data_IF_236588227087
#
_entry.id   IF_236588227087
#
_cell.length_a   1.000
_cell.length_b   1.000
_cell.length_c   1.000
_cell.angle_alpha   90.00
_cell.angle_beta   90.00
_cell.angle_gamma   90.00
#
_symmetry.space_group_name_H-M   'P 1'
#
loop_
_entity.id
_entity.type
_entity.pdbx_description
1 polymer ?
#
# COMPACT_ATOMS: atom_id res chain seq x y z
N UNK A 1 7.20 -82.80 46.74
CA UNK A 1 6.63 -82.53 45.27
C UNK A 1 5.67 -82.28 44.92
N UNK A 2 5.77 -81.44 44.29
CA UNK A 2 4.65 -80.26 44.00
C UNK A 2 3.01 -81.12 42.70
N UNK A 3 2.53 -81.30 43.45
CA UNK A 3 1.19 -82.31 42.43
C UNK A 3 0.89 -81.79 41.05
N UNK A 4 1.35 -82.78 40.10
CA UNK A 4 1.24 -82.31 38.71
C UNK A 4 0.34 -81.65 38.15
N UNK A 5 -1.10 -81.81 39.02
CA UNK A 5 -2.01 -80.70 38.58
C UNK A 5 -1.99 -79.32 38.90
N UNK A 6 -1.03 -79.05 39.80
CA UNK A 6 -1.07 -77.58 40.22
C UNK A 6 0.10 -76.87 39.51
N UNK A 7 0.53 -77.60 39.06
CA UNK A 7 1.96 -77.06 37.62
C UNK A 7 0.86 -77.03 36.24
N UNK A 8 0.29 -77.80 35.95
CA UNK A 8 -0.52 -77.52 34.72
C UNK A 8 -1.88 -76.36 34.99
N UNK A 9 -2.38 -76.22 36.06
CA UNK A 9 -3.24 -74.98 36.56
C UNK A 9 -2.25 -73.79 36.33
N UNK A 10 -0.88 -73.85 37.29
CA UNK A 10 -0.42 -72.59 37.42
C UNK A 10 0.00 -72.26 35.83
N UNK A 11 0.60 -72.76 34.70
CA UNK A 11 0.62 -72.85 33.47
C UNK A 11 -0.68 -72.27 32.30
N UNK A 12 -2.03 -72.82 32.99
CA UNK A 12 -3.13 -72.20 32.05
C UNK A 12 -3.41 -70.97 32.67
N UNK A 13 -3.53 -70.94 33.94
CA UNK A 13 -3.05 -69.32 34.50
C UNK A 13 -2.41 -68.28 34.13
N UNK A 14 -0.98 -68.62 33.84
CA UNK A 14 -0.26 -67.99 33.59
C UNK A 14 -0.32 -67.49 31.54
N UNK A 15 -0.86 -68.80 30.96
CA UNK A 15 -1.26 -68.14 29.71
C UNK A 15 -2.58 -67.54 29.56
N UNK A 16 -3.28 -67.80 30.00
CA UNK A 16 -4.20 -66.69 30.25
C UNK A 16 -4.57 -65.66 30.69
N UNK A 17 -3.52 -65.23 31.51
CA UNK A 17 -2.77 -63.52 31.92
C UNK A 17 -2.39 -63.22 30.59
N UNK A 18 -1.30 -63.79 29.80
CA UNK A 18 -0.52 -63.54 28.98
C UNK A 18 -1.24 -63.01 27.79
N UNK A 19 -2.52 -64.17 27.21
CA UNK A 19 -3.34 -63.43 26.34
C UNK A 19 -3.98 -62.39 26.76
N UNK A 20 -4.88 -62.35 27.73
CA UNK A 20 -4.89 -61.10 28.34
C UNK A 20 -4.94 -59.70 28.64
N UNK A 21 -3.18 -59.68 28.82
CA UNK A 21 -2.05 -58.73 28.76
C UNK A 21 -2.17 -58.08 27.20
N UNK A 22 -1.48 -59.50 26.50
CA UNK A 22 -1.27 -58.95 24.81
C UNK A 22 -2.65 -58.35 23.96
N UNK A 23 -4.17 -58.84 24.67
CA UNK A 23 -4.96 -57.66 24.07
C UNK A 23 -4.91 -57.28 24.54
N UNK A 24 -5.10 -56.51 25.83
CA UNK A 24 -5.59 -55.03 26.22
C UNK A 24 -4.14 -54.22 25.72
N UNK A 25 -2.81 -54.55 25.16
CA UNK A 25 -1.52 -53.67 24.81
C UNK A 25 -1.76 -53.80 23.51
N UNK A 26 -2.70 -54.66 22.32
CA UNK A 26 -2.99 -54.39 21.04
C UNK A 26 -3.87 -53.23 21.03
N UNK A 27 -4.82 -53.71 21.78
CA UNK A 27 -6.31 -52.52 22.01
C UNK A 27 -5.78 -51.01 22.20
N UNK A 28 -4.74 -50.83 23.44
CA UNK A 28 -4.09 -49.48 23.25
C UNK A 28 -3.47 -48.95 22.24
N UNK A 29 -2.70 -49.63 21.60
CA UNK A 29 -2.31 -49.12 20.16
C UNK A 29 -2.86 -48.72 18.73
N UNK A 30 -4.06 -49.81 19.10
CA UNK A 30 -5.13 -49.24 18.02
C UNK A 30 -6.09 -48.33 18.18
N UNK A 31 -6.29 -48.25 19.85
CA UNK A 31 -7.30 -47.05 20.09
C UNK A 31 -5.71 -45.78 19.71
N UNK A 32 -4.76 -45.91 20.12
CA UNK A 32 -4.04 -44.73 19.75
C UNK A 32 -3.93 -43.96 18.17
N UNK A 33 -3.93 -45.46 17.43
CA UNK A 33 -3.76 -44.73 16.10
C UNK A 33 -4.84 -44.56 15.43
N UNK A 34 -5.86 -44.62 15.69
CA UNK A 34 -7.34 -44.26 15.32
C UNK A 34 -7.36 -42.82 16.15
N UNK A 35 -7.28 -42.61 16.90
CA UNK A 35 -7.69 -40.90 17.89
C UNK A 35 -6.53 -40.31 16.83
N UNK A 36 -5.18 -40.47 16.55
CA UNK A 36 -3.90 -40.08 16.07
C UNK A 36 -4.75 -39.69 14.62
N UNK A 37 -5.21 -40.78 14.14
CA UNK A 37 -5.57 -40.53 12.48
C UNK A 37 -6.69 -39.81 12.42
N UNK A 38 -7.68 -39.65 13.73
CA UNK A 38 -8.80 -38.60 13.21
C UNK A 38 -8.52 -37.09 13.70
N UNK A 39 -7.40 -37.18 14.06
CA UNK A 39 -6.80 -35.82 14.24
C UNK A 39 -5.97 -35.51 13.45
N UNK A 40 -4.85 -36.03 12.63
CA UNK A 40 -4.32 -35.78 11.30
C UNK A 40 -5.63 -35.43 10.57
N UNK A 41 -6.66 -36.05 10.44
CA UNK A 41 -7.50 -35.67 9.27
C UNK A 41 -8.44 -34.07 9.08
N UNK A 42 -8.65 -34.04 10.61
CA UNK A 42 -9.28 -33.02 11.07
C UNK A 42 -8.43 -31.79 10.80
N UNK A 43 -7.05 -32.20 11.22
CA UNK A 43 -5.62 -30.91 11.02
C UNK A 43 -5.58 -31.19 9.54
N UNK A 44 -5.66 -31.70 8.60
CA UNK A 44 -5.53 -31.59 7.33
C UNK A 44 -7.04 -30.94 6.81
N UNK A 45 -8.31 -31.26 6.88
CA UNK A 45 -9.03 -30.63 6.48
C UNK A 45 -9.16 -28.87 6.98
N UNK A 46 -8.46 -28.48 7.95
CA UNK A 46 -8.52 -27.18 8.30
C UNK A 46 -7.68 -26.33 7.62
N UNK A 47 -6.18 -27.72 7.36
CA UNK A 47 -5.27 -27.23 6.44
C UNK A 47 -5.43 -26.44 5.40
N UNK A 48 -6.79 -27.77 4.45
CA UNK A 48 -7.13 -27.37 3.48
C UNK A 48 -7.94 -25.90 3.14
N UNK A 49 -9.05 -25.83 4.24
CA UNK A 49 -10.07 -24.97 4.30
C UNK A 49 -9.36 -23.73 4.14
N UNK A 50 -8.25 -23.26 5.04
CA UNK A 50 -7.17 -22.68 5.06
C UNK A 50 -6.79 -22.02 3.80
N UNK A 51 -6.09 -23.20 2.95
CA UNK A 51 -5.31 -22.77 1.88
C UNK A 51 -6.30 -22.16 0.55
N UNK A 52 -7.42 -22.88 0.83
CA UNK A 52 -8.31 -22.79 -0.37
C UNK A 52 -9.07 -21.36 0.18
N UNK A 53 -9.35 -20.43 1.66
CA UNK A 53 -9.35 -19.11 1.70
C UNK A 53 -8.25 -18.12 1.56
N UNK A 54 -7.05 -18.69 1.88
CA UNK A 54 -5.98 -17.64 1.30
C UNK A 54 -6.11 -17.54 -0.36
N UNK A 55 -5.98 -18.80 -1.08
CA UNK A 55 -6.21 -18.80 -2.56
C UNK A 55 -6.88 -17.47 -2.91
N UNK A 56 -7.81 -18.03 -2.20
CA UNK A 56 -9.60 -17.14 -2.62
C UNK A 56 -8.76 -14.94 -2.28
N UNK A 57 -8.62 -15.09 -1.35
CA UNK A 57 -7.79 -13.64 -0.94
C UNK A 57 -6.68 -13.27 -2.01
N UNK A 58 -5.84 -14.24 -2.11
CA UNK A 58 -5.39 -13.76 -3.43
C UNK A 58 -5.63 -13.29 -4.48
N UNK A 59 -6.65 -14.27 -5.09
CA UNK A 59 -7.44 -13.88 -6.14
C UNK A 59 -7.67 -12.86 -5.92
N UNK A 60 -8.81 -12.25 -5.04
CA UNK A 60 -9.38 -11.22 -5.05
C UNK A 60 -8.90 -10.02 -4.95
N UNK A 61 -7.39 -10.24 -3.89
CA UNK A 61 -6.75 -8.81 -3.92
C UNK A 61 -6.03 -8.85 -5.44
N UNK A 62 -5.31 -9.73 -6.23
CA UNK A 62 -5.11 -9.32 -7.19
C UNK A 62 -6.04 -8.62 -8.25
N UNK A 63 -7.10 -9.22 -8.29
CA UNK A 63 -7.68 -8.46 -9.35
C UNK A 63 -8.45 -7.19 -9.06
N UNK A 64 -8.11 -6.53 -7.46
CA UNK A 64 -8.84 -5.46 -6.56
C UNK A 64 -7.50 -4.66 -7.03
N UNK A 65 -6.00 -4.92 -6.99
CA UNK A 65 -4.81 -4.63 -7.36
C UNK A 65 -4.76 -3.92 -8.70
N UNK A 66 -5.51 -4.88 -9.87
CA UNK A 66 -5.56 -4.84 -11.24
C UNK A 66 -6.92 -3.32 -11.65
N UNK A 67 -7.60 -3.33 -10.94
CA UNK A 67 -8.50 -2.39 -11.03
C UNK A 67 -8.08 -1.15 -10.41
N UNK A 68 -7.26 -0.99 -9.44
CA UNK A 68 -6.55 -0.08 -8.85
C UNK A 68 -5.47 0.70 -9.95
N UNK A 69 -4.66 0.04 -10.53
CA UNK A 69 -4.00 0.03 -11.75
C UNK A 69 -4.79 0.80 -12.48
N UNK A 70 -5.21 0.38 -13.22
CA UNK A 70 -6.61 0.60 -14.33
C UNK A 70 -7.04 2.50 -13.66
N UNK A 71 -7.41 2.26 -12.69
CA UNK A 71 -8.20 3.90 -12.25
C UNK A 71 -6.74 4.83 -12.30
N UNK A 72 -5.67 4.38 -11.16
CA UNK A 72 -4.58 5.29 -11.88
C UNK A 72 -3.97 5.52 -12.85
N UNK A 73 -4.10 4.68 -13.50
CA UNK A 73 -3.72 5.26 -15.33
C UNK A 73 -4.91 6.38 -15.42
N UNK A 74 -5.94 6.19 -15.66
CA UNK A 74 -6.81 6.84 -15.53
C UNK A 74 -6.51 8.86 -15.10
N UNK A 75 -6.43 8.15 -13.91
CA UNK A 75 -6.32 9.60 -13.15
C UNK A 75 -4.79 10.09 -13.99
N UNK A 76 -3.55 9.70 -13.84
CA UNK A 76 -2.78 10.24 -14.20
C UNK A 76 -2.50 10.48 -15.67
N UNK A 77 -3.67 9.89 -16.83
CA UNK A 77 -3.62 10.39 -17.56
C UNK A 77 -4.41 11.95 -18.11
N UNK A 78 -5.80 12.01 -17.05
CA UNK A 78 -6.37 12.66 -17.07
C UNK A 78 -5.83 14.00 -16.43
N UNK A 79 -4.88 14.00 -15.36
CA UNK A 79 -3.61 15.27 -15.26
C UNK A 79 -2.96 15.50 -15.63
N UNK A 80 -2.31 14.57 -16.90
CA UNK A 80 -1.50 14.82 -17.78
C UNK A 80 -1.97 15.62 -18.78
N UNK A 81 -2.90 15.16 -19.69
CA UNK A 81 -3.18 16.10 -20.10
C UNK A 81 -4.32 17.63 -20.15
N UNK A 82 -4.67 17.62 -18.83
CA UNK A 82 -4.95 19.03 -18.11
C UNK A 82 -3.68 20.04 -17.87
N UNK A 83 -2.42 19.19 -17.08
CA UNK A 83 -1.35 19.72 -16.53
C UNK A 83 -0.82 20.53 -17.93
N UNK A 84 -0.22 19.31 -18.61
CA UNK A 84 0.64 20.03 -20.06
C UNK A 84 0.16 21.28 -20.90
N UNK A 85 -1.20 21.64 -21.21
CA UNK A 85 -1.24 22.68 -21.92
C UNK A 85 -1.20 24.14 -20.87
N UNK A 86 -1.28 24.24 -19.60
CA UNK A 86 -1.19 25.33 -18.72
C UNK A 86 0.53 25.20 -18.50
N UNK A 87 0.92 24.22 -18.27
CA UNK A 87 2.69 24.16 -18.15
C UNK A 87 3.35 24.88 -19.57
N UNK A 88 2.81 25.01 -20.60
CA UNK A 88 3.15 25.47 -22.03
C UNK A 88 2.85 26.76 -21.85
N UNK A 89 1.83 27.37 -21.57
CA UNK A 89 1.40 28.99 -21.08
C UNK A 89 2.25 29.48 -20.18
N UNK A 90 2.69 28.77 -18.91
CA UNK A 90 3.13 29.53 -17.49
C UNK A 90 4.41 29.59 -17.90
N UNK A 91 5.27 28.78 -18.42
CA UNK A 91 6.46 28.78 -19.38
C UNK A 91 6.38 30.04 -20.72
N UNK A 92 5.71 29.88 -21.10
CA UNK A 92 5.58 31.10 -22.58
C UNK A 92 5.37 32.68 -21.86
N UNK A 93 4.92 32.37 -20.36
CA UNK A 93 4.16 33.89 -20.31
C UNK A 93 5.84 34.85 -19.62
N UNK A 94 5.36 35.62 -19.73
CA UNK A 94 6.71 36.61 -20.29
C UNK A 94 6.95 36.95 -18.39
N UNK A 95 8.32 37.53 -17.99
CA UNK A 95 8.48 37.73 -17.05
C UNK A 95 7.60 38.78 -16.34
N UNK A 96 7.72 38.42 -14.60
CA UNK A 96 6.54 39.32 -14.00
C UNK A 96 7.28 40.86 -13.47
N UNK A 97 6.13 41.79 -13.54
CA UNK A 97 6.61 43.44 -13.48
C UNK A 97 6.58 43.12 -12.25
N UNK A 98 7.51 44.18 -11.76
CA UNK A 98 7.35 44.56 -10.20
C UNK A 98 6.07 45.84 -10.44
N UNK A 99 4.94 45.56 -9.61
CA UNK A 99 3.47 46.70 -9.17
C UNK A 99 3.90 47.75 -8.86
N UNK A 100 3.91 49.10 -8.86
CA UNK A 100 4.23 50.22 -8.24
C UNK A 100 4.12 50.32 -6.66
N UNK A 101 2.76 49.20 -6.34
CA UNK A 101 2.09 49.07 -5.05
C UNK A 101 3.45 48.39 -3.99
N UNK A 102 4.53 47.39 -4.55
CA UNK A 102 5.30 46.88 -3.94
C UNK A 102 6.05 47.25 -2.85
N UNK A 103 6.39 48.19 -4.02
CA UNK A 103 7.87 49.21 -3.57
C UNK A 103 8.01 50.85 -3.57
N UNK A 104 6.27 51.06 -3.48
CA UNK A 104 5.92 52.08 -2.70
C UNK A 104 5.78 52.75 -1.73
N UNK A 105 7.01 52.76 -0.98
CA UNK A 105 7.03 52.76 0.36
C UNK A 105 8.65 52.88 1.17
N UNK A 106 9.69 53.30 1.04
CA UNK A 106 10.22 54.04 1.77
C UNK A 106 10.97 55.39 1.42
N UNK A 107 10.10 56.40 1.62
CA UNK A 107 10.91 57.89 1.61
C UNK A 107 12.06 57.99 2.77
N UNK A 108 13.19 57.72 1.81
CA UNK A 108 14.69 57.98 3.37
C UNK A 108 15.25 57.09 3.91
N UNK A 109 16.05 56.24 2.91
CA UNK A 109 17.51 55.75 3.11
C UNK A 109 18.28 56.33 2.11
N UNK A 110 19.03 57.11 2.91
CA UNK A 110 20.24 57.67 1.94
C UNK A 110 21.53 56.45 1.95
N UNK A 111 22.22 56.57 0.62
CA UNK A 111 23.51 55.98 0.49
C UNK A 111 23.86 54.89 -0.16
N UNK A 112 24.96 54.04 -1.09
CA UNK A 112 25.78 54.80 -1.12
C UNK A 112 25.75 54.67 -2.89
N UNK A 113 25.90 55.47 -3.61
CA UNK A 113 26.68 55.45 -5.50
C UNK A 113 27.04 54.15 -5.65
N UNK A 114 26.20 53.44 -6.62
CA UNK A 114 26.99 52.41 -7.56
C UNK A 114 26.80 52.75 -8.69
N UNK A 115 28.23 52.61 -9.48
CA UNK A 115 28.26 53.31 -10.43
C UNK A 115 27.42 53.03 -11.83
N UNK A 116 26.79 53.32 -12.16
CA UNK A 116 25.90 53.26 -13.50
C UNK A 116 26.52 52.66 -14.52
N UNK A 117 25.65 51.48 -14.86
CA UNK A 117 25.69 50.47 -16.03
C UNK A 117 24.14 50.63 -16.07
N UNK A 118 24.09 51.19 -17.64
CA UNK A 118 22.69 51.52 -17.67
C UNK A 118 21.75 50.69 -17.26
N UNK A 119 20.11 51.53 -16.91
CA UNK A 119 19.05 51.92 -17.21
C UNK A 119 18.34 52.25 -16.41
N UNK A 120 18.78 53.36 -15.63
CA UNK A 120 18.03 54.42 -15.24
C UNK A 120 16.78 55.51 -15.44
N UNK A 121 15.79 54.70 -16.10
CA UNK A 121 14.52 55.56 -16.43
C UNK A 121 13.14 54.71 -16.64
N UNK A 122 12.67 53.63 -15.64
CA UNK A 122 11.68 53.18 -15.59
C UNK A 122 11.30 52.13 -14.69
N UNK A 123 10.46 53.25 -13.42
CA UNK A 123 9.88 52.54 -12.42
C UNK A 123 8.70 52.19 -12.73
N UNK A 124 8.03 51.83 -13.45
CA UNK A 124 6.96 51.20 -14.12
C UNK A 124 7.33 49.64 -14.93
N UNK A 125 8.53 49.59 -15.19
CA UNK A 125 9.10 48.40 -15.62
C UNK A 125 10.17 47.71 -14.79
N UNK A 126 10.25 47.30 -14.09
CA UNK A 126 11.36 46.87 -12.92
C UNK A 126 10.59 45.53 -13.13
N UNK A 127 11.07 44.49 -13.54
CA UNK A 127 11.23 43.07 -13.59
C UNK A 127 11.88 42.70 -13.19
N UNK A 128 10.70 41.59 -12.18
CA UNK A 128 10.96 40.55 -11.08
C UNK A 128 12.73 39.62 -11.27
N UNK A 129 13.51 39.78 -10.17
CA UNK A 129 14.52 39.11 -10.78
C UNK A 129 14.71 37.64 -11.04
N UNK A 130 15.43 37.28 -11.91
CA UNK A 130 15.23 36.10 -12.74
C UNK A 130 15.32 34.83 -11.57
N UNK A 131 15.84 34.77 -10.32
CA UNK A 131 15.45 33.64 -9.54
C UNK A 131 13.75 33.19 -8.95
N UNK A 132 13.58 34.17 -8.88
CA UNK A 132 12.25 35.07 -8.00
C UNK A 132 11.59 34.44 -9.19
N UNK A 133 11.64 34.81 -10.38
CA UNK A 133 10.23 34.73 -11.40
C UNK A 133 10.26 33.02 -11.83
N UNK A 134 12.03 32.32 -11.97
CA UNK A 134 11.60 31.16 -11.90
C UNK A 134 11.49 30.16 -10.64
N UNK A 135 11.27 30.86 -9.64
CA UNK A 135 10.56 30.45 -8.21
C UNK A 135 9.24 29.90 -8.12
N UNK A 136 8.32 31.26 -8.50
CA UNK A 136 7.03 31.87 -8.61
C UNK A 136 6.33 30.71 -9.81
N UNK A 137 7.28 30.92 -11.03
CA UNK A 137 6.49 29.75 -12.14
C UNK A 137 6.79 28.79 -11.48
N UNK A 138 7.68 28.17 -10.69
CA UNK A 138 7.68 26.27 -10.70
C UNK A 138 6.76 26.37 -9.82
N UNK A 139 6.40 27.16 -8.45
CA UNK A 139 5.30 27.37 -7.46
C UNK A 139 3.68 27.34 -8.03
N UNK A 140 3.93 27.92 -9.32
CA UNK A 140 2.46 27.98 -10.29
C UNK A 140 2.44 26.37 -10.75
N UNK A 141 3.24 26.12 -11.64
CA UNK A 141 3.16 24.75 -12.31
C UNK A 141 2.82 23.30 -10.86
N UNK A 142 3.68 23.62 -9.68
CA UNK A 142 2.93 22.91 -8.91
C UNK A 142 1.79 23.01 -8.25
N UNK A 143 1.09 24.20 -7.94
CA UNK A 143 0.08 23.93 -7.45
C UNK A 143 -0.89 23.62 -8.82
N UNK A 144 -0.65 24.37 -9.72
CA UNK A 144 -1.55 23.50 -10.89
C UNK A 144 -1.88 21.83 -11.05
N UNK A 145 -0.62 21.44 -11.18
CA UNK A 145 -0.11 19.91 -10.87
C UNK A 145 -1.13 19.59 -9.71
N UNK A 146 -1.25 19.85 -8.64
CA UNK A 146 -1.86 19.58 -7.22
C UNK A 146 -3.73 19.43 -7.25
N UNK A 147 -3.85 21.13 -8.27
CA UNK A 147 -5.21 20.76 -8.62
C UNK A 147 -6.02 20.00 -9.59
N UNK A 148 -5.32 19.45 -10.53
CA UNK A 148 -5.31 18.94 -11.76
C UNK A 148 -5.31 17.43 -11.38
N UNK A 149 -4.85 16.93 -10.61
CA UNK A 149 -4.57 15.66 -9.67
C UNK A 149 -6.18 15.79 -8.86
N UNK A 150 -6.48 16.56 -7.78
CA UNK A 150 -7.62 17.15 -7.21
C UNK A 150 -9.13 16.87 -8.20
N UNK A 151 -8.81 17.28 -9.55
CA UNK A 151 -9.99 17.26 -9.95
C UNK A 151 -9.95 15.89 -10.74
N UNK A 152 -9.01 15.06 -11.58
CA UNK A 152 -8.71 13.96 -11.88
C UNK A 152 -9.53 12.85 -10.81
N UNK A 153 -9.11 13.00 -9.87
CA UNK A 153 -9.25 12.02 -8.35
C UNK A 153 -10.96 12.57 -8.51
N UNK A 154 -11.42 13.95 -8.47
CA UNK A 154 -13.01 13.88 -8.29
C UNK A 154 -13.49 13.59 -9.17
N UNK A 155 -13.54 13.76 -10.65
CA UNK A 155 -14.02 12.62 -12.10
C UNK A 155 -13.32 11.15 -11.74
N UNK A 156 -12.81 10.69 -11.20
CA UNK A 156 -12.71 9.18 -11.31
C UNK A 156 -13.54 8.72 -10.04
N UNK A 157 -13.60 9.35 -9.11
CA UNK A 157 -14.72 9.18 -7.77
C UNK A 157 -16.37 9.36 -8.36
N UNK A 158 -16.94 10.36 -9.24
CA UNK A 158 -17.61 10.53 -10.23
C UNK A 158 -18.10 9.01 -11.18
N UNK A 159 -17.10 9.15 -11.60
CA UNK A 159 -17.52 7.62 -12.76
C UNK A 159 -17.57 6.07 -11.95
N UNK A 160 -16.90 6.31 -11.11
CA UNK A 160 -16.98 5.20 -10.00
C UNK A 160 -18.10 5.10 -8.83
N UNK A 161 -19.14 6.51 -8.97
CA UNK A 161 -20.32 6.25 -8.29
C UNK A 161 -20.39 6.97 -6.54
N UNK A 162 -18.94 7.62 -6.27
CA UNK A 162 -18.65 7.58 -5.16
C UNK A 162 -18.63 8.63 -4.87
N UNK A 163 -19.11 9.55 -5.60
CA UNK A 163 -19.53 11.45 -5.39
C UNK A 163 -20.53 11.70 -6.73
N UNK A 164 -21.62 12.45 -5.86
CA UNK A 164 -22.56 12.91 -6.51
C UNK A 164 -22.71 14.51 -7.11
#
# INVERSE_FOLDING_TARGET
MIPAELVSILFRAGAAIAVFLAALATGYVAGRSAEQGEHLAAEFERANAEHEAITKRLKDNAAAAARQAATNESITKGKNDEVQPVIARIAAAERVRVGSAICGGSAGASTPEVPSSGDGADSSRRMVRSDVDRDLKALMIAVEKDLATGRACQAAAREHGLAY
#
